data_IF_684881436534
#
_entry.id   IF_684881436534
#
_cell.length_a   1.000
_cell.length_b   1.000
_cell.length_c   1.000
_cell.angle_alpha   90.00
_cell.angle_beta   90.00
_cell.angle_gamma   90.00
#
_symmetry.space_group_name_H-M   'P 1'
#
loop_
_entity.id
_entity.type
_entity.pdbx_description
1 polymer ?
#
# COMPACT_ATOMS: atom_id res chain seq x y z
N UNK A 1 -16.87 -10.88 9.39
CA UNK A 1 -16.31 -11.29 7.90
C UNK A 1 -17.43 -12.02 7.78
N UNK A 2 -17.55 -11.43 6.06
CA UNK A 2 -18.28 -12.61 5.06
C UNK A 2 -17.74 -14.07 5.17
N UNK A 3 -18.54 -14.76 5.08
CA UNK A 3 -18.38 -16.18 5.07
C UNK A 3 -17.69 -16.73 3.53
N UNK A 4 -17.78 -16.25 2.55
CA UNK A 4 -16.81 -16.40 1.42
C UNK A 4 -15.27 -15.94 1.50
N UNK A 5 -15.15 -15.43 2.41
CA UNK A 5 -13.41 -14.95 2.77
C UNK A 5 -12.56 -16.35 3.26
N UNK A 6 -13.29 -17.58 3.55
CA UNK A 6 -12.71 -18.54 3.96
C UNK A 6 -12.32 -19.35 2.97
N UNK A 7 -12.97 -19.31 1.41
CA UNK A 7 -12.60 -19.37 0.13
C UNK A 7 -11.61 -18.58 -0.57
N UNK A 8 -10.99 -18.02 -0.04
CA UNK A 8 -10.01 -17.17 -0.64
C UNK A 8 -8.57 -18.03 -1.05
N UNK A 9 -7.92 -17.43 -2.32
CA UNK A 9 -7.04 -18.49 -2.05
C UNK A 9 -5.77 -17.97 -2.10
N UNK A 10 -4.67 -18.03 -1.22
CA UNK A 10 -3.54 -17.77 -1.28
C UNK A 10 -2.40 -17.50 -2.25
N UNK A 11 -2.23 -15.89 -2.62
CA UNK A 11 -1.29 -15.65 -4.04
C UNK A 11 0.15 -15.48 -3.24
N UNK A 12 0.82 -16.41 -3.06
CA UNK A 12 2.27 -16.37 -2.84
C UNK A 12 2.82 -15.53 -3.94
N UNK A 13 3.32 -15.12 -5.01
CA UNK A 13 3.86 -14.07 -5.38
C UNK A 13 3.30 -13.08 -5.79
N UNK A 14 1.92 -12.94 -4.90
CA UNK A 14 1.38 -11.30 -5.47
C UNK A 14 2.33 -10.58 -4.42
N UNK A 15 2.22 -10.65 -3.27
CA UNK A 15 3.11 -9.41 -2.05
C UNK A 15 4.43 -9.86 -2.17
N UNK A 16 5.24 -8.73 -1.91
CA UNK A 16 6.76 -8.67 -1.42
C UNK A 16 6.60 -7.67 0.24
N UNK A 17 7.65 -8.39 0.52
CA UNK A 17 8.00 -7.98 2.26
C UNK A 17 8.27 -6.21 1.94
N UNK A 18 7.90 -4.80 2.74
CA UNK A 18 7.76 -4.25 3.08
C UNK A 18 6.84 -3.25 2.18
N UNK A 19 5.73 -3.70 1.64
CA UNK A 19 5.21 -2.97 0.99
C UNK A 19 4.05 -2.20 1.89
N UNK A 20 4.13 -0.97 2.08
CA UNK A 20 3.26 0.11 2.03
C UNK A 20 1.66 0.34 2.28
N UNK A 21 0.82 0.23 3.45
CA UNK A 21 -0.76 -0.34 3.07
C UNK A 21 -1.31 1.23 3.70
N UNK A 22 -1.83 1.91 3.00
CA UNK A 22 -2.39 3.21 3.27
C UNK A 22 -3.76 2.78 3.48
N UNK A 23 -4.25 2.60 4.39
CA UNK A 23 -5.71 2.63 5.39
C UNK A 23 -6.80 3.08 4.24
N UNK A 24 -6.23 5.08 4.65
CA UNK A 24 -7.18 6.00 4.50
C UNK A 24 -7.79 5.69 2.73
N UNK A 25 -7.23 5.18 1.68
CA UNK A 25 -7.23 5.27 0.36
C UNK A 25 -7.55 3.52 0.51
N UNK A 26 -6.95 2.84 1.02
CA UNK A 26 -7.12 1.07 0.69
C UNK A 26 -6.03 0.64 -0.38
N UNK A 27 -4.93 1.30 -0.36
CA UNK A 27 -4.08 1.17 -1.48
C UNK A 27 -2.72 0.18 -1.03
N UNK A 28 -2.49 -0.39 -1.52
CA UNK A 28 -1.10 -1.41 -1.23
C UNK A 28 0.08 -0.64 -2.03
N UNK A 29 1.54 -0.12 -1.38
CA UNK A 29 2.50 0.31 -2.29
C UNK A 29 3.79 -0.15 -2.01
N UNK A 30 4.59 0.54 -2.86
CA UNK A 30 5.84 0.16 -2.34
C UNK A 30 6.38 1.73 -2.81
N UNK A 31 7.53 2.20 -1.60
CA UNK A 31 8.19 3.39 -0.82
C UNK A 31 9.75 2.82 -1.33
N UNK A 32 10.26 3.84 -2.22
CA UNK A 32 12.00 4.61 -1.93
C UNK A 32 12.23 4.76 -0.87
N UNK A 33 13.27 4.51 -1.04
CA UNK A 33 14.79 5.12 0.72
C UNK A 33 14.23 6.65 0.94
N UNK A 34 13.67 7.14 0.12
CA UNK A 34 13.35 9.16 0.12
C UNK A 34 11.99 9.00 0.23
N UNK A 35 10.68 7.70 0.65
CA UNK A 35 9.34 7.43 0.90
C UNK A 35 8.77 8.20 -0.55
N UNK A 36 9.30 7.94 -1.27
CA UNK A 36 8.56 8.19 -2.62
C UNK A 36 7.75 7.23 -2.98
N UNK A 37 6.39 6.96 -3.42
CA UNK A 37 5.57 6.06 -4.11
C UNK A 37 6.52 5.85 -5.36
N UNK A 38 6.76 4.31 -5.34
CA UNK A 38 7.93 3.61 -6.62
C UNK A 38 6.10 3.53 -7.72
N UNK A 39 6.18 4.13 -8.88
CA UNK A 39 5.14 3.92 -9.89
C UNK A 39 5.02 2.89 -10.51
N UNK A 40 4.16 2.65 -10.93
CA UNK A 40 3.77 0.95 -11.11
C UNK A 40 3.93 -0.33 -10.31
N UNK A 41 3.54 0.14 -8.88
CA UNK A 41 3.63 -0.88 -7.83
C UNK A 41 2.24 -0.45 -7.06
N UNK A 42 1.33 0.53 -7.58
CA UNK A 42 0.20 1.00 -6.51
C UNK A 42 -0.75 -0.41 -7.16
N UNK A 43 -1.77 -0.91 -5.76
CA UNK A 43 -2.25 -1.47 -6.15
C UNK A 43 -3.83 -1.29 -5.44
N UNK A 44 -4.70 -1.68 -5.98
CA UNK A 44 -6.08 -1.08 -4.84
C UNK A 44 -6.50 -2.97 -4.75
N UNK A 45 -6.27 -3.72 -3.67
CA UNK A 45 -6.72 -5.01 -3.68
C UNK A 45 -5.74 -5.96 -4.69
N UNK A 46 -5.96 -7.07 -5.80
CA UNK A 46 -5.26 -6.64 -6.39
C UNK A 46 -5.14 -6.68 -7.61
N UNK A 47 -5.62 -5.69 -8.28
CA UNK A 47 -5.71 -4.76 -9.29
C UNK A 47 -4.66 -3.57 -9.40
N UNK A 48 -3.88 -3.98 -10.32
CA UNK A 48 -3.09 -2.18 -9.71
C UNK A 48 -3.63 -1.10 -10.89
N UNK A 49 -3.25 0.21 -10.47
CA UNK A 49 -3.86 1.37 -9.87
C UNK A 49 -2.62 1.95 -11.14
N UNK A 50 -3.58 2.69 -12.62
CA UNK A 50 -2.86 3.44 -13.21
C UNK A 50 -1.98 4.46 -12.44
N UNK A 51 -0.70 5.17 -12.80
CA UNK A 51 0.34 5.86 -12.75
C UNK A 51 -0.32 7.61 -12.36
N UNK A 52 -1.41 7.73 -13.81
CA UNK A 52 -2.10 9.14 -13.56
C UNK A 52 -2.86 8.98 -12.62
N UNK A 53 -3.46 7.96 -12.52
CA UNK A 53 -4.51 7.98 -10.85
C UNK A 53 -3.98 8.03 -9.91
N UNK A 54 -2.98 7.27 -9.97
CA UNK A 54 -2.00 7.41 -8.12
C UNK A 54 -1.53 9.07 -8.11
N UNK A 55 -1.14 9.78 -9.73
CA UNK A 55 -1.03 11.17 -9.11
C UNK A 55 -1.80 12.16 -8.75
N UNK A 56 -2.94 11.70 -8.85
CA UNK A 56 -4.10 12.40 -8.90
C UNK A 56 -4.58 12.61 -7.94
N UNK A 57 -4.41 10.52 -6.75
CA UNK A 57 -4.68 10.62 -5.60
C UNK A 57 -3.90 11.38 -4.65
N UNK A 58 -2.72 10.84 -4.93
CA UNK A 58 -1.66 11.75 -3.63
C UNK A 58 -0.94 13.19 -3.89
N UNK A 59 -1.43 13.75 -5.30
CA UNK A 59 -0.69 14.83 -5.92
C UNK A 59 0.82 15.27 -5.70
N UNK A 60 1.68 14.76 -5.55
CA UNK A 60 2.69 14.16 -5.32
C UNK A 60 3.08 12.83 -4.82
N UNK A 61 4.82 12.21 -4.94
CA UNK A 61 4.67 11.40 -4.75
C UNK A 61 5.42 10.76 -3.17
N UNK A 62 5.31 11.67 -2.56
CA UNK A 62 6.26 12.03 -1.28
C UNK A 62 5.43 11.44 0.14
N UNK A 63 5.51 10.26 0.91
CA UNK A 63 4.62 9.98 2.19
C UNK A 63 5.34 10.64 3.13
N UNK A 64 4.61 11.58 3.84
CA UNK A 64 4.73 11.71 4.58
C UNK A 64 5.50 11.17 5.95
N UNK A 65 6.33 11.19 6.68
CA UNK A 65 7.72 10.18 7.67
C UNK A 65 6.33 9.59 8.73
N UNK A 66 5.65 10.68 9.14
CA UNK A 66 4.54 9.82 10.35
C UNK A 66 3.35 9.12 9.87
N UNK A 67 2.99 9.25 8.90
CA UNK A 67 1.69 8.09 7.68
C UNK A 67 3.27 6.55 7.86
N UNK A 68 4.24 6.38 7.88
CA UNK A 68 5.29 5.14 7.68
C UNK A 68 5.37 4.87 9.13
N UNK A 69 5.64 5.76 10.05
CA UNK A 69 6.21 5.61 11.54
C UNK A 69 5.30 5.42 12.59
N UNK A 70 3.59 4.95 12.08
CA UNK A 70 2.51 4.99 12.71
C UNK A 70 2.57 3.22 13.40
N UNK A 71 3.76 3.19 13.19
CA UNK A 71 3.80 1.39 13.68
C UNK A 71 5.03 1.26 15.11
N UNK A 72 5.32 2.67 15.46
CA UNK A 72 6.56 2.10 16.71
C UNK A 72 5.89 2.80 18.30
N UNK A 73 4.55 2.83 18.18
CA UNK A 73 3.98 3.46 19.76
C UNK A 73 3.70 2.42 20.73
N UNK A 74 3.78 1.19 20.54
CA UNK A 74 3.45 0.33 21.45
C UNK A 74 4.62 -0.56 21.63
N UNK A 75 5.30 0.15 22.97
CA UNK A 75 6.30 -0.59 23.80
C UNK A 75 6.08 0.02 25.32
N UNK A 76 4.96 0.39 26.64
CA UNK A 76 5.62 -0.16 27.40
C UNK A 76 4.42 -0.35 28.26
#
# INVERSE_FOLDING_TARGET
YPEEIANLEYREDFAVRGLHYDIEKGLLLKLDSFLQIQLGTVYRGLHPVPDEEVLRIYKNRIIPIAYVESQHKHSH
#
